data_IF_569334491454
#
_entry.id   IF_569334491454
#
_cell.length_a   1.000
_cell.length_b   1.000
_cell.length_c   1.000
_cell.angle_alpha   90.00
_cell.angle_beta   90.00
_cell.angle_gamma   90.00
#
_symmetry.space_group_name_H-M   'P 1'
#
loop_
_entity.id
_entity.type
_entity.pdbx_description
1 polymer ?
#
# COMPACT_ATOMS: atom_id res chain seq x y z
N UNK A 1 -11.80 13.51 -4.46
CA UNK A 1 -11.67 13.61 -2.73
C UNK A 1 -11.07 11.99 -2.22
N UNK A 2 -10.22 11.37 -2.41
CA UNK A 2 -10.43 9.84 -1.79
C UNK A 2 -10.72 10.13 0.08
N UNK A 3 -10.92 9.32 0.41
CA UNK A 3 -11.99 9.18 1.49
C UNK A 3 -11.80 8.30 2.59
N UNK A 4 -10.76 7.04 1.64
CA UNK A 4 -10.17 5.77 2.12
C UNK A 4 -8.86 5.50 1.83
N UNK A 5 -7.83 4.71 2.73
CA UNK A 5 -6.06 4.55 2.36
C UNK A 5 -6.60 3.91 0.86
N UNK A 6 -7.50 3.35 0.33
CA UNK A 6 -7.56 2.53 -0.95
C UNK A 6 -7.86 3.40 -1.95
N UNK A 7 -8.80 4.40 -2.05
CA UNK A 7 -8.45 5.34 -2.57
C UNK A 7 -7.11 6.73 -2.70
N UNK A 8 -7.07 6.63 -1.91
CA UNK A 8 -5.73 7.32 -1.66
C UNK A 8 -3.96 6.68 -2.53
N UNK A 9 -4.40 5.64 -2.74
CA UNK A 9 -3.29 4.68 -3.28
C UNK A 9 -3.40 4.86 -4.97
N UNK A 10 -4.76 5.05 -5.15
CA UNK A 10 -5.25 5.01 -6.58
C UNK A 10 -4.90 6.69 -6.97
N UNK A 11 -4.66 7.66 -6.19
CA UNK A 11 -4.67 8.95 -6.70
C UNK A 11 -3.21 8.85 -6.83
N UNK A 12 -2.62 8.37 -6.35
CA UNK A 12 -0.94 8.34 -6.78
C UNK A 12 -0.85 7.81 -8.33
N UNK A 13 0.02 8.55 -8.77
CA UNK A 13 0.24 8.44 -10.15
C UNK A 13 1.44 7.09 -10.84
N UNK A 14 0.40 6.17 -12.08
CA UNK A 14 0.56 4.93 -12.48
C UNK A 14 0.10 4.04 -11.63
N UNK A 15 -0.58 4.63 -10.66
CA UNK A 15 -1.35 3.55 -9.92
C UNK A 15 -2.74 3.18 -10.38
N UNK A 16 -3.21 2.37 -10.47
CA UNK A 16 -4.42 1.88 -11.24
C UNK A 16 -4.92 0.34 -9.95
N UNK A 17 -6.59 0.07 -9.87
CA UNK A 17 -7.01 -1.12 -9.86
C UNK A 17 -7.57 -1.60 -11.14
N UNK A 18 -7.06 -2.92 -11.08
CA UNK A 18 -7.42 -3.77 -12.43
C UNK A 18 -7.73 -4.59 -11.57
N UNK A 19 -9.21 -5.40 -12.42
CA UNK A 19 -9.73 -6.48 -11.99
C UNK A 19 -9.76 -6.88 -10.13
N UNK A 20 -9.83 -6.03 -9.52
CA UNK A 20 -9.62 -6.03 -7.29
C UNK A 20 -7.93 -5.90 -7.13
N UNK A 21 -7.18 -5.76 -8.05
CA UNK A 21 -6.00 -5.78 -7.83
C UNK A 21 -5.32 -4.50 -7.94
N UNK A 22 -4.12 -4.14 -7.01
CA UNK A 22 -3.03 -3.16 -7.57
C UNK A 22 -2.15 -3.22 -8.53
N UNK A 23 -2.52 -2.20 -9.30
CA UNK A 23 -1.03 -2.32 -10.38
C UNK A 23 -0.16 -1.06 -10.62
N UNK A 24 1.08 -1.23 -10.37
CA UNK A 24 1.85 0.02 -10.82
C UNK A 24 2.54 0.19 -12.33
N UNK A 25 2.24 1.16 -13.29
CA UNK A 25 2.37 1.37 -14.39
C UNK A 25 3.90 1.26 -14.30
N UNK A 26 4.23 0.21 -15.56
CA UNK A 26 5.79 -0.12 -16.18
C UNK A 26 6.22 -1.17 -14.96
N UNK A 27 5.47 -1.71 -14.21
CA UNK A 27 6.03 -2.74 -13.14
C UNK A 27 4.68 -4.17 -13.24
N UNK A 28 6.02 -5.27 -13.25
CA UNK A 28 4.90 -6.72 -13.88
C UNK A 28 4.09 -7.29 -12.70
N UNK A 29 4.59 -6.76 -11.18
CA UNK A 29 4.23 -7.48 -10.12
C UNK A 29 4.69 -6.02 -9.04
N UNK A 30 3.60 -5.48 -8.32
CA UNK A 30 3.68 -4.36 -7.22
C UNK A 30 2.91 -5.38 -6.02
N UNK A 31 4.43 -5.06 -4.84
CA UNK A 31 3.61 -5.28 -3.87
C UNK A 31 3.17 -4.32 -2.79
N UNK A 32 2.51 -4.41 -1.71
CA UNK A 32 1.95 -3.30 -0.73
C UNK A 32 2.49 -3.59 0.60
N UNK A 33 3.04 -2.90 0.78
CA UNK A 33 3.89 -2.98 2.51
C UNK A 33 3.07 -1.65 3.33
N UNK A 34 2.87 -2.06 4.90
CA UNK A 34 2.64 -1.33 6.40
C UNK A 34 3.53 -0.86 6.75
N UNK A 35 4.10 0.26 6.79
CA UNK A 35 5.30 0.27 7.75
C UNK A 35 6.85 -0.05 7.54
N UNK A 36 6.94 -0.55 6.14
CA UNK A 36 7.94 -1.28 5.79
C UNK A 36 7.96 -2.97 5.86
N UNK A 37 6.71 -3.00 6.46
CA UNK A 37 6.43 -4.63 6.98
C UNK A 37 5.67 -5.59 5.39
N UNK A 38 6.23 -6.18 4.94
CA UNK A 38 5.46 -7.11 4.55
C UNK A 38 4.38 -7.63 5.25
N UNK A 39 3.01 -7.48 4.64
CA UNK A 39 1.85 -8.14 4.83
C UNK A 39 1.57 -9.88 4.24
N UNK A 40 1.11 -10.31 4.96
CA UNK A 40 0.74 -12.07 4.38
C UNK A 40 -1.06 -11.92 4.37
N UNK A 41 -1.59 -10.77 4.37
CA UNK A 41 -2.89 -10.65 3.71
C UNK A 41 -2.84 -10.59 2.02
N UNK A 42 -4.11 -11.88 1.78
CA UNK A 42 -4.10 -11.86 0.23
C UNK A 42 -4.98 -10.18 0.28
N UNK A 43 -4.88 -10.52 -1.48
CA UNK A 43 -5.32 -8.99 -1.81
C UNK A 43 -6.79 -8.40 -1.93
N UNK A 44 -7.37 -9.35 -1.49
CA UNK A 44 -9.04 -9.05 -1.35
C UNK A 44 -8.98 -8.39 0.53
N UNK A 45 -8.16 -8.71 1.21
CA UNK A 45 -7.71 -9.01 2.65
C UNK A 45 -7.57 -7.06 2.84
N UNK A 46 -6.67 -7.40 2.02
CA UNK A 46 -5.58 -5.52 2.05
C UNK A 46 -6.48 -5.03 1.41
N UNK A 47 -7.51 -4.86 0.78
CA UNK A 47 -8.30 -3.70 0.10
C UNK A 47 -9.53 -3.62 1.06
N UNK A 48 -9.53 -4.72 1.73
CA UNK A 48 -10.95 -4.30 2.64
C UNK A 48 -10.37 -3.38 3.87
N UNK A 49 -9.08 -4.03 4.07
CA UNK A 49 -8.04 -3.03 5.16
C UNK A 49 -8.06 -1.57 4.84
N UNK A 50 -7.58 -1.26 3.57
CA UNK A 50 -7.29 -0.34 3.03
C UNK A 50 -8.69 0.57 3.09
N UNK A 51 -9.94 0.02 2.24
CA UNK A 51 -10.99 0.69 2.05
C UNK A 51 -12.05 1.18 3.78
N UNK A 52 -11.38 0.56 4.60
CA UNK A 52 -11.79 0.92 6.32
C UNK A 52 -10.62 1.76 6.89
N UNK A 53 -9.80 1.73 6.23
CA UNK A 53 -8.45 3.23 7.03
C UNK A 53 -9.49 4.29 6.42
N UNK A 54 -9.26 5.09 7.74
CA UNK A 54 -9.48 6.55 6.39
C UNK A 54 -8.36 7.07 6.47
N UNK A 55 -8.23 8.04 5.24
CA UNK A 55 -7.19 8.58 4.46
C UNK A 55 -5.86 9.31 5.34
N UNK A 56 -6.77 9.91 6.61
CA UNK A 56 -5.92 11.16 7.20
C UNK A 56 -4.79 10.19 8.59
N UNK A 57 -4.97 8.68 8.48
CA UNK A 57 -4.06 7.27 8.67
C UNK A 57 -2.60 7.49 8.39
N UNK A 58 -2.88 8.05 6.62
CA UNK A 58 -1.97 7.76 5.90
C UNK A 58 -0.96 9.32 6.12
N UNK A 59 0.39 8.76 6.41
CA UNK A 59 1.97 9.42 6.23
C UNK A 59 2.15 9.69 5.16
N UNK A 60 2.46 9.08 4.81
CA UNK A 60 3.04 9.07 3.48
C UNK A 60 2.42 7.72 2.21
N UNK A 61 2.51 7.80 1.17
CA UNK A 61 2.45 6.54 0.51
C UNK A 61 3.82 7.04 -0.49
N UNK A 62 4.95 5.58 -0.29
CA UNK A 62 6.37 5.72 -1.35
C UNK A 62 6.02 4.73 -2.40
N UNK A 63 6.64 4.88 -3.31
CA UNK A 63 6.83 4.34 -4.63
C UNK A 63 8.07 3.73 -4.38
N UNK A 64 8.40 2.07 -4.95
CA UNK A 64 9.67 1.82 -5.38
C UNK A 64 9.67 0.65 -6.69
N UNK A 65 10.39 1.18 -7.45
CA UNK A 65 9.99 -0.14 -8.58
C UNK A 65 10.78 -1.17 -8.46
N UNK A 66 11.77 -0.78 -7.52
CA UNK A 66 12.85 -2.39 -7.12
C UNK A 66 13.05 -2.37 -5.85
N UNK A 67 12.20 -3.62 -4.81
CA UNK A 67 12.09 -3.71 -3.70
C UNK A 67 13.37 -3.54 -3.11
N UNK A 68 13.88 -2.86 -1.86
CA UNK A 68 14.78 -2.90 -0.97
C UNK A 68 14.64 -4.74 -0.51
N UNK A 69 15.98 -5.30 -0.30
CA UNK A 69 16.31 -6.73 0.10
C UNK A 69 15.66 -7.02 1.43
N UNK A 70 15.30 -6.41 2.50
CA UNK A 70 14.79 -6.37 3.48
C UNK A 70 13.37 -6.17 3.81
N UNK A 71 12.93 -6.48 2.69
CA UNK A 71 11.13 -6.23 2.46
C UNK A 71 11.10 -7.94 2.17
N UNK A 72 12.10 -8.69 1.81
CA UNK A 72 12.15 -10.35 1.52
C UNK A 72 11.19 -9.89 0.28
N UNK A 73 10.68 -9.43 -0.59
CA UNK A 73 9.97 -9.22 -2.22
C UNK A 73 10.72 -8.87 -3.32
N UNK A 74 10.16 -9.36 -4.35
CA UNK A 74 10.76 -8.94 -5.76
C UNK A 74 9.61 -8.02 -6.69
N UNK A 75 10.10 -7.04 -7.66
CA UNK A 75 9.44 -6.21 -8.04
C UNK A 75 9.43 -4.58 -7.64
N UNK A 76 8.19 -4.08 -7.85
CA UNK A 76 8.05 -3.19 -7.18
C UNK A 76 6.92 -3.35 -6.23
N UNK A 77 7.38 -2.10 -5.12
CA UNK A 77 6.64 -1.94 -3.89
C UNK A 77 6.19 -0.71 -3.90
N UNK A 78 4.60 -0.68 -2.89
CA UNK A 78 4.04 0.78 -2.33
C UNK A 78 4.21 0.25 -0.83
N UNK A 79 4.66 1.40 -0.33
CA UNK A 79 4.53 1.61 0.98
C UNK A 79 3.99 2.22 1.47
N UNK A 80 2.89 1.64 2.19
CA UNK A 80 2.41 3.05 2.98
C UNK A 80 2.91 3.12 4.43
N UNK A 81 2.82 4.34 4.50
CA UNK A 81 3.70 4.80 6.30
C UNK A 81 2.70 5.30 6.77
N UNK A 82 2.29 4.81 7.89
CA UNK A 82 0.85 5.29 8.69
C UNK A 82 1.58 6.51 9.63
N UNK A 83 0.80 7.25 10.38
CA UNK A 83 0.63 7.89 11.10
C UNK A 83 0.58 7.29 12.12
N UNK A 84 2.18 7.57 12.86
CA UNK A 84 2.18 7.25 14.07
C UNK A 84 1.58 7.90 15.84
N UNK A 85 0.27 7.55 15.37
CA UNK A 85 -1.19 7.50 16.46
C UNK A 85 -2.11 7.11 16.07
N UNK A 86 -2.33 5.88 17.32
CA UNK A 86 -3.38 4.90 17.63
C UNK A 86 -2.58 3.55 17.21
N UNK A 87 -2.31 2.87 18.29
CA UNK A 87 -2.21 1.51 18.27
C UNK A 87 -1.04 0.54 17.67
N UNK A 88 0.94 0.98 18.21
CA UNK A 88 1.25 0.12 19.11
C UNK A 88 1.80 0.53 20.67
N UNK A 89 -0.12 0.23 20.95
CA UNK A 89 0.01 0.03 21.91
C UNK A 89 0.48 -1.43 22.80
N UNK A 90 1.67 -1.77 23.30
CA UNK A 90 2.09 -3.16 24.54
C UNK A 90 1.97 -3.93 23.65
#
# INVERSE_FOLDING_TARGET
MAVNAYEAILELPGVRNLRGGLELAGANKVTVVINGKVTNMGQSQLENLLKNMPKERIEKAEIMYSAPPQYHVRGAVINLVLKSGESDGE
#
